data_IF_742633661041
#
_entry.id   IF_742633661041
#
_cell.length_a   1.000
_cell.length_b   1.000
_cell.length_c   1.000
_cell.angle_alpha   90.00
_cell.angle_beta   90.00
_cell.angle_gamma   90.00
#
_symmetry.space_group_name_H-M   'P 1'
#
loop_
_entity.id
_entity.type
_entity.pdbx_description
1 polymer ?
#
# COMPACT_ATOMS: atom_id res chain seq x y z
N UNK A 1 -18.41 50.95 -8.69
CA UNK A 1 -18.53 49.42 -8.06
C UNK A 1 -17.02 49.21 -7.54
N UNK A 2 -17.15 48.64 -6.48
CA UNK A 2 -15.83 49.10 -5.86
C UNK A 2 -14.77 48.58 -6.03
N UNK A 3 -13.18 48.99 -5.87
CA UNK A 3 -12.15 48.49 -6.10
C UNK A 3 -12.01 47.31 -5.47
N UNK A 4 -11.84 47.63 -3.78
CA UNK A 4 -11.59 46.71 -3.02
C UNK A 4 -12.62 44.95 -3.14
N UNK A 5 -13.77 45.34 -3.81
CA UNK A 5 -14.29 43.98 -3.27
C UNK A 5 -14.04 43.02 -4.89
N UNK A 6 -13.74 43.69 -5.59
CA UNK A 6 -12.74 43.30 -6.77
C UNK A 6 -11.50 42.28 -6.48
N UNK A 7 -10.91 42.42 -5.90
CA UNK A 7 -9.05 42.48 -5.03
C UNK A 7 -9.53 41.16 -3.95
N UNK A 8 -10.50 41.16 -3.01
CA UNK A 8 -10.79 40.50 -1.81
C UNK A 8 -11.49 39.23 -3.00
N UNK A 9 -12.12 38.99 -4.13
CA UNK A 9 -12.61 38.13 -4.87
C UNK A 9 -11.62 37.07 -5.08
N UNK A 10 -10.40 38.08 -5.57
CA UNK A 10 -9.47 37.31 -6.02
C UNK A 10 -7.84 36.44 -5.08
N UNK A 11 -8.14 37.06 -3.83
CA UNK A 11 -7.23 36.75 -3.21
C UNK A 11 -8.05 35.25 -2.45
N UNK A 12 -9.52 35.18 -2.47
CA UNK A 12 -10.33 34.30 -1.86
C UNK A 12 -10.04 32.72 -2.81
N UNK A 13 -10.02 33.35 -4.32
CA UNK A 13 -9.87 31.91 -5.07
C UNK A 13 -8.39 31.61 -5.07
N UNK A 14 -7.60 32.36 -5.08
CA UNK A 14 -5.97 32.04 -4.65
C UNK A 14 -6.24 31.54 -3.88
N UNK A 15 -6.50 31.70 -2.51
CA UNK A 15 -6.69 30.90 -1.32
C UNK A 15 -7.46 29.53 -1.46
N UNK A 16 -7.87 28.98 -1.98
CA UNK A 16 -8.80 28.19 -2.84
C UNK A 16 -8.20 26.89 -3.16
N UNK A 17 -7.10 27.82 -4.49
CA UNK A 17 -6.20 26.96 -5.26
C UNK A 17 -5.31 25.97 -4.59
N UNK A 18 -4.74 27.12 -3.43
CA UNK A 18 -3.71 26.44 -2.58
C UNK A 18 -4.17 25.09 -1.55
N UNK A 19 -5.23 25.24 -1.21
CA UNK A 19 -5.83 24.30 -0.49
C UNK A 19 -6.29 22.97 -1.44
N UNK A 20 -5.99 23.01 -2.96
CA UNK A 20 -6.35 21.84 -3.55
C UNK A 20 -4.86 20.94 -3.86
N UNK A 21 -3.49 21.97 -3.70
CA UNK A 21 -2.70 21.92 -3.94
C UNK A 21 -1.64 20.64 -3.21
N UNK A 22 -2.46 20.45 -1.39
CA UNK A 22 -1.74 19.57 -0.74
C UNK A 22 -2.21 18.00 -1.21
N UNK A 23 -1.01 18.05 -2.41
CA UNK A 23 -0.93 16.14 -2.76
C UNK A 23 -1.19 15.08 -1.79
N UNK A 24 -1.54 14.45 -2.38
CA UNK A 24 -1.53 12.97 -2.18
C UNK A 24 0.02 12.34 -2.66
N UNK A 25 0.96 12.82 -1.26
CA UNK A 25 2.32 12.25 -1.82
C UNK A 25 1.97 10.89 -1.24
N UNK A 26 1.51 10.00 -2.33
CA UNK A 26 1.32 8.47 -2.23
C UNK A 26 2.94 7.74 -2.01
N UNK A 27 2.84 7.98 -0.48
CA UNK A 27 4.43 7.15 -0.11
C UNK A 27 4.45 5.63 -1.07
N UNK A 28 5.58 5.54 -1.69
CA UNK A 28 5.82 4.46 -1.92
C UNK A 28 6.38 3.37 -0.86
N UNK A 29 5.32 2.27 -0.22
CA UNK A 29 6.13 0.84 0.29
C UNK A 29 6.29 0.04 -0.23
N UNK A 30 5.43 -0.57 -1.38
CA UNK A 30 6.20 -2.11 -1.51
C UNK A 30 6.69 -1.67 -3.35
N UNK A 31 7.85 -2.09 -3.09
CA UNK A 31 8.49 -2.49 -4.71
C UNK A 31 8.30 -3.88 -5.43
N UNK A 32 7.65 -4.20 -6.51
CA UNK A 32 7.56 -5.06 -7.63
C UNK A 32 8.63 -4.70 -8.56
N UNK A 33 9.75 -5.72 -8.86
CA UNK A 33 10.37 -5.96 -9.76
C UNK A 33 9.68 -6.74 -10.95
N UNK A 34 9.85 -5.51 -12.18
CA UNK A 34 9.30 -6.38 -13.57
C UNK A 34 9.98 -7.28 -13.62
N UNK A 35 11.30 -7.67 -13.80
CA UNK A 35 11.84 -9.10 -14.24
C UNK A 35 11.54 -9.63 -13.36
N UNK A 36 12.00 -10.42 -11.86
CA UNK A 36 11.50 -11.63 -11.15
C UNK A 36 10.35 -11.51 -10.70
N UNK A 37 9.23 -10.67 -10.95
CA UNK A 37 7.72 -10.47 -10.06
C UNK A 37 7.77 -9.94 -9.02
N UNK A 38 8.91 -10.28 -8.00
CA UNK A 38 9.15 -10.40 -6.58
C UNK A 38 8.84 -8.88 -5.89
N UNK A 39 7.69 -8.99 -5.07
CA UNK A 39 7.61 -7.96 -4.37
C UNK A 39 8.34 -7.90 -2.98
N UNK A 40 8.90 -6.65 -2.82
CA UNK A 40 9.60 -6.18 -1.53
C UNK A 40 9.10 -5.28 -1.02
N UNK A 41 9.43 -4.73 0.54
CA UNK A 41 9.06 -3.41 1.30
C UNK A 41 10.54 -3.33 1.57
N UNK A 42 11.21 -2.15 1.83
CA UNK A 42 12.36 -1.44 1.81
C UNK A 42 12.50 -1.94 3.79
N UNK A 43 13.05 -2.69 4.19
CA UNK A 43 13.50 -2.90 5.61
C UNK A 43 13.96 -1.61 6.30
N UNK A 44 14.75 -0.53 5.58
CA UNK A 44 14.90 0.83 6.25
C UNK A 44 13.90 2.27 6.02
N UNK A 45 12.73 1.02 5.53
CA UNK A 45 11.39 2.37 5.35
C UNK A 45 10.77 3.03 6.34
N UNK A 46 11.66 4.70 6.78
CA UNK A 46 11.41 5.90 7.63
C UNK A 46 10.52 6.29 8.25
N UNK A 47 9.49 6.16 7.11
CA UNK A 47 8.07 7.17 6.95
C UNK A 47 6.88 5.95 7.52
N UNK A 48 5.97 6.54 8.51
CA UNK A 48 4.80 5.26 8.52
C UNK A 48 4.24 4.56 7.81
N UNK A 49 3.60 3.51 7.56
CA UNK A 49 2.89 2.67 6.84
C UNK A 49 1.99 1.26 7.20
N UNK A 50 1.03 1.14 6.62
CA UNK A 50 0.36 0.09 6.73
C UNK A 50 -0.33 -0.76 4.89
N UNK A 51 0.05 -1.78 4.77
CA UNK A 51 0.01 -2.05 3.47
C UNK A 51 -1.18 -3.72 4.25
N UNK A 52 -1.95 -3.78 3.74
CA UNK A 52 -3.02 -5.16 3.79
C UNK A 52 -3.52 -5.66 2.64
N UNK A 53 -3.05 -6.93 2.74
CA UNK A 53 -4.04 -7.67 1.52
C UNK A 53 -4.94 -8.63 1.66
N UNK A 54 -5.98 -8.46 0.89
CA UNK A 54 -6.94 -8.98 1.09
C UNK A 54 -7.51 -10.26 0.17
N UNK A 55 -8.45 -11.11 0.39
CA UNK A 55 -9.19 -12.44 0.38
C UNK A 55 -9.27 -11.76 -1.25
N UNK A 56 -10.29 -11.27 -1.20
CA UNK A 56 -10.62 -10.41 -2.59
C UNK A 56 -10.58 -9.01 -2.95
N UNK A 57 -10.35 -8.36 -4.21
CA UNK A 57 -10.24 -7.01 -4.69
C UNK A 57 -11.02 -5.92 -3.81
N UNK A 58 -11.16 -5.91 -2.67
CA UNK A 58 -11.59 -4.89 -2.11
C UNK A 58 -11.27 -5.19 -0.57
N UNK A 59 -11.46 -4.00 0.15
CA UNK A 59 -11.11 -3.46 1.71
C UNK A 59 -12.06 -4.38 2.83
N UNK A 60 -13.02 -4.36 2.44
CA UNK A 60 -14.19 -4.64 3.27
C UNK A 60 -13.91 -7.05 3.16
N UNK A 61 -13.32 -7.26 2.78
CA UNK A 61 -12.86 -8.65 2.90
C UNK A 61 -12.05 -9.24 3.54
N UNK A 62 -11.39 -10.48 4.32
CA UNK A 62 -10.89 -10.79 5.57
C UNK A 62 -9.26 -11.01 5.00
N UNK A 63 -8.55 -9.87 5.82
CA UNK A 63 -7.12 -9.91 5.43
C UNK A 63 -6.45 -11.27 5.73
N UNK A 64 -5.61 -11.14 4.40
CA UNK A 64 -4.77 -12.67 4.07
C UNK A 64 -3.18 -12.12 4.58
N UNK A 65 -2.52 -11.30 4.52
CA UNK A 65 -1.29 -10.53 5.43
C UNK A 65 -1.43 -9.36 5.33
N UNK A 66 -0.55 -8.76 6.66
CA UNK A 66 -0.46 -6.86 6.50
C UNK A 66 1.30 -7.27 6.56
N UNK A 67 1.71 -5.77 6.56
CA UNK A 67 2.98 -5.46 6.30
C UNK A 67 2.38 -3.77 7.00
N UNK A 68 3.27 -3.59 8.30
CA UNK A 68 2.80 -2.32 8.92
C UNK A 68 4.39 -2.19 9.88
N UNK A 69 4.54 -0.72 9.43
CA UNK A 69 6.01 -0.10 10.57
C UNK A 69 5.69 -0.21 12.16
N UNK A 70 3.76 0.00 11.97
CA UNK A 70 3.15 -0.27 13.73
C UNK A 70 3.37 -1.39 14.07
N UNK A 71 3.98 -1.14 15.11
CA UNK A 71 4.12 -2.41 16.08
C UNK A 71 2.91 -2.85 16.96
N UNK A 72 1.67 -2.17 17.19
CA UNK A 72 0.60 -2.25 17.38
C UNK A 72 -0.26 -3.02 16.38
N UNK A 73 0.12 -2.46 15.36
CA UNK A 73 -0.64 -3.12 13.52
C UNK A 73 -0.72 -4.39 13.61
N UNK A 74 0.98 -4.52 13.54
CA UNK A 74 1.34 -6.43 13.61
C UNK A 74 1.17 -6.89 14.65
N UNK A 75 0.98 -6.80 15.99
CA UNK A 75 0.22 -7.70 17.00
C UNK A 75 -1.41 -7.70 16.62
N UNK A 76 -1.96 -6.91 16.70
CA UNK A 76 -3.47 -6.68 16.14
C UNK A 76 -3.75 -7.47 15.21
N UNK A 77 -3.28 -7.76 13.92
CA UNK A 77 -3.41 -8.16 12.56
C UNK A 77 -2.88 -9.90 12.65
N UNK A 78 -1.99 -9.94 13.41
CA UNK A 78 -1.20 -11.24 13.40
C UNK A 78 -2.14 -12.48 14.08
N UNK A 79 -2.66 -12.55 14.20
CA UNK A 79 -3.98 -13.57 14.75
C UNK A 79 -4.96 -13.48 13.61
N UNK A 80 -5.43 -12.57 12.61
CA UNK A 80 -6.29 -12.09 11.83
C UNK A 80 -6.10 -12.56 10.22
N UNK A 81 -4.88 -12.09 10.22
CA UNK A 81 -4.16 -12.80 8.86
C UNK A 81 -3.90 -14.25 8.59
N UNK A 82 -3.91 -14.70 7.81
CA UNK A 82 -3.65 -16.23 8.02
C UNK A 82 -2.46 -16.44 7.30
N UNK A 83 -1.71 -15.71 6.74
CA UNK A 83 -0.75 -15.82 6.23
C UNK A 83 0.54 -14.72 6.95
N UNK A 84 -0.08 -14.22 7.95
CA UNK A 84 1.12 -13.51 8.68
C UNK A 84 0.66 -12.11 8.49
N UNK A 85 1.39 -11.22 9.33
CA UNK A 85 1.22 -10.06 9.61
C UNK A 85 3.18 -9.79 9.92
N UNK A 86 3.86 -8.51 9.51
CA UNK A 86 5.05 -8.22 9.35
C UNK A 86 5.02 -6.58 9.50
N UNK A 87 6.38 -6.55 9.69
CA UNK A 87 7.20 -5.03 9.49
C UNK A 87 7.25 -5.02 8.30
N UNK A 88 8.33 -5.97 7.63
CA UNK A 88 8.68 -6.04 5.84
C UNK A 88 8.80 -7.46 5.88
N UNK A 89 8.97 -7.31 4.34
CA UNK A 89 9.20 -8.49 3.35
C UNK A 89 10.32 -9.51 4.11
N UNK A 90 11.24 -9.03 4.86
CA UNK A 90 12.54 -9.82 5.18
C UNK A 90 12.27 -10.20 6.71
N UNK A 91 11.50 -9.61 7.47
CA UNK A 91 11.07 -10.52 8.56
C UNK A 91 9.69 -11.60 8.20
N UNK A 92 9.37 -12.05 6.79
CA UNK A 92 8.55 -13.02 6.36
C UNK A 92 9.59 -14.25 6.63
N UNK A 93 8.90 -15.55 6.63
CA UNK A 93 9.59 -16.90 6.87
C UNK A 93 10.63 -17.09 5.91
N UNK A 94 11.55 -18.17 6.22
CA UNK A 94 12.78 -18.02 5.20
C UNK A 94 12.10 -19.19 4.21
N UNK A 95 12.36 -18.88 2.85
CA UNK A 95 12.12 -19.55 1.45
C UNK A 95 10.56 -19.21 0.84
N UNK A 96 9.78 -18.22 2.24
CA UNK A 96 8.37 -17.26 1.91
C UNK A 96 8.81 -16.31 0.83
N UNK A 97 7.90 -16.19 -0.03
CA UNK A 97 8.22 -14.55 -1.20
C UNK A 97 6.54 -14.50 -1.64
N UNK A 98 6.48 -13.21 -2.12
CA UNK A 98 5.27 -12.98 -3.06
C UNK A 98 5.65 -12.25 -4.20
N UNK A 99 4.85 -12.94 -5.39
CA UNK A 99 4.46 -12.83 -6.73
C UNK A 99 3.88 -12.16 -7.07
N UNK A 100 4.28 -11.16 -7.89
CA UNK A 100 3.09 -10.09 -8.33
C UNK A 100 2.68 -11.27 -10.04
N UNK A 101 1.66 -11.15 -9.94
CA UNK A 101 0.62 -11.95 -11.25
C UNK A 101 -0.10 -11.15 -12.22
N UNK A 102 -0.50 -9.75 -11.58
CA UNK A 102 -1.22 -8.71 -12.69
C UNK A 102 -1.91 -7.54 -12.02
N UNK A 103 -2.24 -6.98 -12.48
CA UNK A 103 -3.18 -5.60 -12.37
C UNK A 103 -4.37 -6.27 -11.91
N UNK A 104 -5.17 -6.38 -11.29
CA UNK A 104 -6.60 -6.21 -11.02
C UNK A 104 -7.55 -4.82 -10.96
N UNK A 105 -7.98 -4.63 -11.85
CA UNK A 105 -8.32 -3.50 -12.48
C UNK A 105 -7.19 -2.45 -12.28
N UNK A 106 -7.61 -0.76 -12.07
CA UNK A 106 -7.57 0.44 -11.58
C UNK A 106 -6.64 0.12 -10.16
N UNK A 107 -7.54 -0.08 -9.08
CA UNK A 107 -7.10 -0.39 -7.53
C UNK A 107 -6.29 -1.37 -7.29
N UNK A 108 -6.17 -2.46 -7.66
CA UNK A 108 -5.71 -3.33 -6.96
C UNK A 108 -4.80 -4.08 -8.10
N UNK A 109 -4.19 -4.98 -7.27
CA UNK A 109 -2.90 -5.92 -7.56
C UNK A 109 -3.18 -7.24 -7.17
N UNK A 110 -3.00 -8.23 -8.41
CA UNK A 110 -3.08 -9.44 -7.63
C UNK A 110 -1.57 -10.40 -7.48
N UNK A 111 -1.49 -10.74 -6.16
CA UNK A 111 -0.30 -11.23 -5.72
C UNK A 111 -0.25 -12.73 -5.58
N UNK A 112 0.71 -13.57 -5.39
CA UNK A 112 0.73 -14.76 -4.73
C UNK A 112 1.87 -14.94 -4.15
N UNK A 113 1.68 -15.45 -2.73
CA UNK A 113 2.33 -15.71 -1.20
C UNK A 113 2.42 -17.15 -2.16
N UNK A 114 4.06 -17.48 -2.16
CA UNK A 114 4.20 -19.08 -2.43
C UNK A 114 5.11 -19.36 -1.27
N UNK A 115 4.67 -20.46 -0.25
CA UNK A 115 5.60 -20.46 1.13
C UNK A 115 6.60 -21.21 0.30
N UNK A 116 7.99 -21.45 1.48
CA UNK A 116 8.81 -22.31 1.58
C UNK A 116 8.69 -23.87 1.22
N UNK A 117 7.32 -24.56 1.62
CA UNK A 117 6.97 -25.62 0.97
C UNK A 117 6.68 -26.03 0.08
N UNK A 118 6.03 -24.52 -1.14
CA UNK A 118 5.97 -24.73 -1.98
C UNK A 118 4.01 -24.18 -1.92
N UNK A 119 3.38 -24.66 -0.81
CA UNK A 119 1.86 -23.76 -1.22
C UNK A 119 1.85 -22.30 -1.83
N UNK A 120 0.82 -22.22 -2.49
CA UNK A 120 0.46 -20.68 -3.13
C UNK A 120 -0.46 -20.45 -2.71
N UNK A 121 -1.13 -19.20 -2.09
CA UNK A 121 -2.38 -18.66 -1.62
C UNK A 121 -2.31 -16.88 -2.81
N UNK A 122 -3.40 -16.44 -3.13
CA UNK A 122 -3.37 -15.82 -3.80
C UNK A 122 -4.03 -14.53 -3.46
N UNK A 123 -3.73 -13.25 -2.72
CA UNK A 123 -4.30 -11.93 -2.51
C UNK A 123 -3.70 -11.09 -3.20
N UNK A 124 -4.88 -10.10 -2.73
CA UNK A 124 -5.07 -8.52 -3.81
C UNK A 124 -4.57 -7.64 -2.86
N UNK A 125 -3.55 -6.54 -3.18
CA UNK A 125 -3.38 -5.82 -2.44
C UNK A 125 -3.72 -4.31 -3.20
N UNK A 126 -4.29 -3.34 -2.53
CA UNK A 126 -4.22 -1.96 -3.10
C UNK A 126 -3.14 -1.44 -3.78
N UNK A 127 -3.12 -0.72 -4.77
CA UNK A 127 -2.28 -0.29 -5.92
C UNK A 127 -1.52 0.68 -5.25
N UNK A 128 -2.28 1.51 -4.00
CA UNK A 128 -2.17 3.27 -3.54
C UNK A 128 -0.64 2.36 -2.63
N UNK A 129 0.75 3.31 -3.02
CA UNK A 129 1.64 3.22 -2.24
C UNK A 129 2.62 1.41 -2.47
N UNK A 130 2.31 1.49 -4.05
CA UNK A 130 3.00 0.58 -4.69
C UNK A 130 3.58 1.14 -6.07
N UNK A 131 5.07 0.59 -6.60
CA UNK A 131 5.81 0.98 -7.27
C UNK A 131 6.11 -0.45 -8.33
N UNK A 132 5.85 -0.12 -9.73
CA UNK A 132 6.46 -0.84 -10.45
C UNK A 132 7.69 -0.98 -11.07
N UNK A 133 8.66 -1.60 -10.54
CA UNK A 133 9.66 -1.03 -10.67
C UNK A 133 10.88 -1.56 -12.26
#
# INVERSE_FOLDING_TARGET
MNLNILIMNKALIFSLLLFISSGAIAQVIGKIDKKTKEFSIAPDQKAEYTLIGYQLPNTTTKHLICFSSNENMVREESGKCVLGAYFDTDRMKVGDKIIFLGNYGKLFVKMSYVSGAGNKMTFYLSRTGLVLK
#
